data_IF_471291091928
#
_entry.id   IF_471291091928
#
_cell.length_a   1.000
_cell.length_b   1.000
_cell.length_c   1.000
_cell.angle_alpha   90.00
_cell.angle_beta   90.00
_cell.angle_gamma   90.00
#
_symmetry.space_group_name_H-M   'P 1'
#
loop_
_entity.id
_entity.type
_entity.pdbx_description
1 polymer ?
#
# COMPACT_ATOMS: atom_id res chain seq x y z
N UNK A 1 -43.87 -1.77 17.23
CA UNK A 1 -43.67 -2.85 16.45
C UNK A 1 -42.93 -3.64 17.65
N UNK A 2 -42.54 -4.77 18.23
CA UNK A 2 -41.91 -5.60 19.42
C UNK A 2 -41.20 -6.23 18.41
N UNK A 3 -39.77 -5.80 18.52
CA UNK A 3 -38.37 -6.41 18.29
C UNK A 3 -38.23 -8.24 18.31
N UNK A 4 -38.32 -8.45 16.81
CA UNK A 4 -38.38 -10.08 16.92
C UNK A 4 -37.62 -10.21 17.69
N UNK A 5 -37.62 -10.98 18.79
CA UNK A 5 -36.56 -11.80 19.88
C UNK A 5 -36.11 -12.61 19.27
N UNK A 6 -36.58 -13.00 18.16
CA UNK A 6 -35.71 -14.21 17.39
C UNK A 6 -34.37 -13.74 16.62
N UNK A 7 -34.97 -12.28 15.92
CA UNK A 7 -34.18 -11.53 15.29
C UNK A 7 -32.60 -11.31 16.35
N UNK A 8 -33.34 -10.97 18.01
CA UNK A 8 -32.16 -10.48 18.64
C UNK A 8 -31.35 -11.52 18.92
N UNK A 9 -32.07 -12.77 19.12
CA UNK A 9 -31.68 -14.29 19.32
C UNK A 9 -30.25 -14.54 18.35
N UNK A 10 -30.70 -13.92 17.21
CA UNK A 10 -29.98 -14.87 15.97
C UNK A 10 -28.77 -13.43 15.73
N UNK A 11 -28.89 -12.50 16.02
CA UNK A 11 -27.67 -11.12 16.20
C UNK A 11 -26.60 -11.85 17.08
N UNK A 12 -27.19 -12.26 18.19
CA UNK A 12 -26.54 -12.59 19.30
C UNK A 12 -25.60 -13.83 18.98
N UNK A 13 -26.22 -14.62 18.60
CA UNK A 13 -25.80 -16.03 18.09
C UNK A 13 -24.55 -15.43 16.70
N UNK A 14 -25.18 -15.04 15.73
CA UNK A 14 -23.94 -14.34 15.01
C UNK A 14 -22.63 -13.61 15.49
N UNK A 15 -23.29 -12.86 15.95
CA UNK A 15 -21.59 -11.86 16.50
C UNK A 15 -21.04 -12.95 17.58
N UNK A 16 -21.84 -14.12 18.30
CA UNK A 16 -20.52 -14.83 18.83
C UNK A 16 -19.82 -15.95 17.80
N UNK A 17 -20.20 -15.97 16.55
CA UNK A 17 -19.41 -17.04 15.87
C UNK A 17 -18.71 -16.11 14.56
N UNK A 18 -18.69 -14.84 14.09
CA UNK A 18 -18.36 -14.30 13.74
C UNK A 18 -16.92 -13.94 14.39
N UNK A 19 -15.74 -14.54 13.20
CA UNK A 19 -14.73 -14.37 13.13
C UNK A 19 -13.86 -13.51 14.56
N UNK A 20 -12.90 -14.01 15.06
CA UNK A 20 -11.91 -13.22 16.02
C UNK A 20 -11.30 -11.88 15.40
N UNK A 21 -10.99 -11.48 14.42
CA UNK A 21 -10.68 -9.85 13.98
C UNK A 21 -12.57 -8.93 14.46
N UNK A 22 -13.37 -9.76 13.89
CA UNK A 22 -14.95 -9.26 13.91
C UNK A 22 -14.89 -9.01 14.95
N UNK A 23 -14.80 -9.84 16.06
CA UNK A 23 -14.96 -9.72 17.88
C UNK A 23 -14.51 -8.95 18.17
N UNK A 24 -13.21 -8.45 18.38
CA UNK A 24 -12.37 -7.57 18.50
C UNK A 24 -12.53 -6.51 18.19
N UNK A 25 -13.14 -6.10 17.14
CA UNK A 25 -13.28 -4.82 16.49
C UNK A 25 -12.96 -3.74 17.44
N UNK A 26 -12.68 -2.39 17.74
CA UNK A 26 -12.72 -1.58 18.30
C UNK A 26 -13.57 -1.05 18.38
N UNK A 27 -14.36 -0.72 20.16
CA UNK A 27 -15.09 0.21 20.06
C UNK A 27 -15.28 1.47 20.59
N UNK A 28 -13.93 1.80 20.99
CA UNK A 28 -13.49 3.00 21.13
C UNK A 28 -12.25 3.42 20.70
N UNK A 29 -12.08 4.85 20.40
CA UNK A 29 -10.79 5.75 19.62
C UNK A 29 -9.31 5.50 20.39
N UNK A 30 -9.52 4.80 21.74
CA UNK A 30 -8.29 4.45 22.96
C UNK A 30 -8.23 2.75 22.14
N UNK A 31 -9.29 2.44 21.82
CA UNK A 31 -9.04 0.54 21.73
C UNK A 31 -8.19 0.36 20.48
N UNK A 32 -7.89 1.17 19.75
CA UNK A 32 -7.09 1.49 18.19
C UNK A 32 -5.34 1.16 18.67
N UNK A 33 -4.81 0.12 18.32
CA UNK A 33 -3.51 -0.24 18.59
C UNK A 33 -2.60 0.06 16.84
N UNK A 34 -1.30 0.76 17.39
CA UNK A 34 -0.27 0.61 16.13
C UNK A 34 -0.63 1.86 15.55
N UNK A 35 -1.56 3.32 15.70
CA UNK A 35 -1.94 4.36 14.68
C UNK A 35 -2.00 5.63 15.51
N UNK A 36 -1.32 6.01 16.33
CA UNK A 36 -0.72 6.82 17.62
C UNK A 36 -0.02 8.20 17.02
N UNK A 37 -0.12 7.64 15.78
CA UNK A 37 0.43 9.05 14.90
C UNK A 37 -0.73 9.44 13.88
N UNK A 38 -1.87 8.92 14.30
CA UNK A 38 -3.31 9.76 13.70
C UNK A 38 -4.57 9.88 14.31
N UNK A 39 -4.05 8.56 15.32
CA UNK A 39 -5.80 8.50 16.85
C UNK A 39 -4.89 8.92 18.07
N UNK A 40 -3.79 8.75 18.29
CA UNK A 40 -3.01 9.29 19.59
C UNK A 40 -4.11 10.81 19.92
N UNK A 41 -3.81 10.58 21.41
CA UNK A 41 -4.31 11.66 21.82
C UNK A 41 -3.42 13.45 21.38
N UNK A 42 -4.90 14.30 21.31
CA UNK A 42 -3.84 15.79 20.36
C UNK A 42 -3.71 15.63 18.55
N UNK A 43 -3.42 14.55 18.09
CA UNK A 43 -3.89 14.29 16.57
C UNK A 43 -5.05 14.39 15.87
N UNK A 44 -4.52 14.90 14.61
CA UNK A 44 -5.34 15.58 13.62
C UNK A 44 -7.14 14.68 13.76
N UNK A 45 -6.85 13.77 13.49
CA UNK A 45 -8.12 12.92 12.83
C UNK A 45 -8.81 12.09 14.06
N UNK A 46 -7.95 12.20 15.41
CA UNK A 46 -9.12 12.29 16.41
C UNK A 46 -9.48 13.69 17.16
N UNK A 47 -8.78 14.46 16.67
CA UNK A 47 -9.54 15.83 17.08
C UNK A 47 -10.74 15.75 16.17
N UNK A 48 -10.69 15.75 14.85
CA UNK A 48 -11.68 15.60 13.56
C UNK A 48 -12.95 14.71 14.41
N UNK A 49 -12.90 13.65 14.97
CA UNK A 49 -13.55 12.62 15.35
C UNK A 49 -14.54 12.86 16.40
N UNK A 50 -13.51 13.65 17.63
CA UNK A 50 -14.48 14.12 18.74
C UNK A 50 -14.73 15.72 18.95
N UNK A 51 -14.74 16.11 17.59
CA UNK A 51 -15.20 17.62 17.45
C UNK A 51 -16.67 17.52 16.75
N UNK A 52 -16.85 15.83 16.33
CA UNK A 52 -17.85 16.18 14.99
C UNK A 52 -17.42 16.99 13.88
N UNK A 53 -16.41 17.49 13.20
CA UNK A 53 -16.29 18.34 12.58
C UNK A 53 -15.17 17.16 11.23
N UNK A 54 -15.87 16.23 10.89
CA UNK A 54 -14.89 15.61 10.22
C UNK A 54 -15.57 15.35 8.65
N UNK A 55 -14.87 16.54 8.19
CA UNK A 55 -14.86 15.93 6.45
C UNK A 55 -14.87 15.34 5.97
N UNK A 56 -15.01 14.92 4.28
CA UNK A 56 -14.75 14.15 3.96
C UNK A 56 -12.92 13.20 3.70
N UNK A 57 -12.72 12.10 4.02
CA UNK A 57 -11.38 11.34 4.39
C UNK A 57 -11.57 10.32 3.34
N UNK A 58 -10.28 10.19 3.08
CA UNK A 58 -9.59 8.78 2.53
C UNK A 58 -8.35 8.18 3.45
N UNK A 59 -9.05 7.13 3.71
CA UNK A 59 -7.97 6.21 4.34
C UNK A 59 -7.12 5.12 3.86
N UNK A 60 -6.08 5.40 3.63
CA UNK A 60 -5.37 4.45 2.94
C UNK A 60 -4.39 3.44 3.46
N UNK A 61 -3.33 2.37 2.72
CA UNK A 61 -2.31 1.78 3.63
C UNK A 61 -2.86 0.34 3.27
N UNK A 62 -1.75 -0.54 3.59
CA UNK A 62 -1.93 -2.13 3.61
C UNK A 62 -2.85 -2.52 4.04
N UNK A 63 -3.17 -3.84 3.70
CA UNK A 63 -4.46 -4.59 4.63
C UNK A 63 -4.08 -4.91 5.85
N UNK A 64 -5.04 -4.96 6.26
CA UNK A 64 -4.99 -5.26 8.12
C UNK A 64 -4.71 -4.31 9.17
N UNK A 65 -4.44 -3.01 8.66
CA UNK A 65 -3.83 -1.67 9.29
C UNK A 65 -4.79 -1.33 10.22
N UNK A 66 -6.40 -1.35 10.13
CA UNK A 66 -7.32 -1.22 10.25
C UNK A 66 -8.69 -0.11 9.83
N UNK A 67 -8.23 0.18 8.71
CA UNK A 67 -8.69 0.97 7.68
C UNK A 67 -10.40 1.50 8.13
N UNK A 68 -10.98 -0.32 7.87
CA UNK A 68 -12.32 -0.43 7.85
C UNK A 68 -12.73 -0.40 9.40
N UNK A 69 -11.65 -0.20 10.46
CA UNK A 69 -12.50 -0.65 11.76
C UNK A 69 -12.35 1.30 12.15
N UNK A 70 -11.68 1.80 12.06
CA UNK A 70 -11.16 3.18 11.83
C UNK A 70 -12.27 3.89 11.63
N UNK A 71 -12.90 3.49 9.93
CA UNK A 71 -14.06 3.42 9.69
C UNK A 71 -15.47 3.61 10.77
N UNK A 72 -15.80 2.78 10.87
CA UNK A 72 -16.85 2.56 11.98
C UNK A 72 -17.11 2.82 12.89
N UNK A 73 -15.98 2.71 13.64
CA UNK A 73 -15.95 3.53 14.74
C UNK A 73 -16.01 5.04 14.58
N UNK A 74 -15.72 5.96 13.77
CA UNK A 74 -16.33 7.37 13.61
C UNK A 74 -17.50 7.08 13.12
N UNK A 75 -18.29 6.39 12.72
CA UNK A 75 -19.67 6.32 12.60
C UNK A 75 -20.41 5.96 13.81
N UNK A 76 -19.63 5.34 14.60
CA UNK A 76 -20.20 4.79 16.28
C UNK A 76 -20.22 6.84 16.96
N UNK A 77 -18.90 7.43 16.74
CA UNK A 77 -19.02 8.56 17.77
C UNK A 77 -19.35 9.92 17.24
N UNK A 78 -20.15 9.71 15.98
CA UNK A 78 -20.71 10.45 15.50
C UNK A 78 -22.01 10.74 15.44
N UNK A 79 -22.94 11.69 15.25
CA UNK A 79 -24.15 12.19 15.44
C UNK A 79 -25.31 11.71 14.07
N UNK A 80 -24.33 11.22 12.86
CA UNK A 80 -24.70 11.22 11.80
C UNK A 80 -24.81 9.66 11.16
N UNK A 81 -25.66 9.35 10.37
CA UNK A 81 -26.17 8.06 10.03
C UNK A 81 -25.18 7.64 9.09
N UNK A 82 -24.49 6.47 9.59
CA UNK A 82 -24.03 5.67 8.84
C UNK A 82 -24.22 4.68 7.61
N UNK A 83 -23.55 4.66 6.27
CA UNK A 83 -24.48 3.96 5.11
C UNK A 83 -23.34 3.56 4.43
N UNK A 84 -23.03 2.37 4.15
CA UNK A 84 -21.71 1.87 3.46
C UNK A 84 -22.02 0.32 2.24
N UNK A 85 -21.75 1.18 1.49
CA UNK A 85 -21.21 0.89 -0.07
C UNK A 85 -20.22 -0.25 -0.33
N UNK A 86 -20.36 -1.25 -0.52
CA UNK A 86 -19.25 -2.38 -1.17
C UNK A 86 -18.90 -1.49 -2.35
N UNK A 87 -17.70 -1.09 -3.03
CA UNK A 87 -17.53 -0.98 -4.61
C UNK A 87 -17.36 -1.80 -4.74
N UNK A 88 -17.04 -3.68 -4.83
CA UNK A 88 -17.54 -4.15 -5.73
C UNK A 88 -18.52 -4.70 -6.46
N UNK A 89 -20.11 -4.21 -5.23
CA UNK A 89 -20.79 -4.61 -6.23
C UNK A 89 -22.13 -3.70 -6.52
N UNK A 90 -21.57 -2.26 -5.50
CA UNK A 90 -22.03 -1.37 -5.64
C UNK A 90 -22.37 -0.63 -7.60
N UNK A 91 -24.01 0.01 -7.76
CA UNK A 91 -23.29 0.36 -9.07
C UNK A 91 -24.17 2.34 -8.72
N UNK A 92 -23.79 2.72 -10.02
CA UNK A 92 -24.05 3.84 -10.30
C UNK A 92 -25.81 4.38 -9.72
N UNK A 93 -26.72 3.30 -9.70
CA UNK A 93 -27.94 3.03 -9.16
C UNK A 93 -27.78 3.12 -7.56
N UNK A 94 -27.32 2.57 -6.86
CA UNK A 94 -27.08 2.67 -5.94
C UNK A 94 -26.39 3.83 -5.25
N UNK A 95 -25.65 4.36 -5.60
CA UNK A 95 -24.79 5.42 -5.57
C UNK A 95 -26.35 6.79 -5.41
N UNK A 96 -27.23 7.00 -6.44
CA UNK A 96 -28.37 7.92 -6.75
C UNK A 96 -29.36 7.41 -5.59
N UNK A 97 -29.63 6.14 -5.12
CA UNK A 97 -30.15 5.82 -4.32
C UNK A 97 -30.25 6.30 -3.25
N UNK A 98 -28.81 5.99 -2.64
CA UNK A 98 -28.61 6.94 -1.01
C UNK A 98 -28.59 8.35 -1.55
N UNK A 99 -27.96 8.70 -2.46
CA UNK A 99 -28.37 10.28 -2.58
C UNK A 99 -29.51 10.45 -1.59
N UNK A 100 -30.35 10.68 -2.69
CA UNK A 100 -31.60 10.26 -2.22
C UNK A 100 -32.35 10.61 -1.02
N UNK A 101 -31.93 8.87 -0.28
CA UNK A 101 -32.07 8.67 0.79
C UNK A 101 -31.72 9.79 1.61
N UNK A 102 -30.33 9.67 1.70
CA UNK A 102 -29.51 11.57 2.83
C UNK A 102 -30.11 12.42 2.50
N UNK A 103 -30.90 12.89 1.41
CA UNK A 103 -31.57 14.35 1.26
C UNK A 103 -33.39 14.11 1.85
N UNK A 104 -33.37 13.28 1.70
CA UNK A 104 -35.03 13.08 2.37
C UNK A 104 -34.39 12.65 3.97
N UNK A 105 -33.63 11.88 4.59
CA UNK A 105 -33.21 12.43 6.04
C UNK A 105 -32.73 13.75 6.43
N UNK A 106 -32.22 14.13 5.62
CA UNK A 106 -31.59 16.08 5.72
C UNK A 106 -32.98 16.91 6.11
N UNK A 107 -33.84 16.60 5.30
CA UNK A 107 -34.90 17.49 5.14
C UNK A 107 -36.26 17.44 6.44
N UNK A 108 -35.74 15.67 6.34
CA UNK A 108 -36.78 15.17 7.54
C UNK A 108 -36.58 15.44 8.90
N UNK A 109 -35.36 15.15 9.43
CA UNK A 109 -34.85 14.86 10.89
C UNK A 109 -33.62 15.62 11.17
N UNK A 110 -32.97 16.74 9.96
CA UNK A 110 -31.78 17.20 10.33
C UNK A 110 -30.15 16.31 10.54
N UNK A 111 -30.31 15.03 10.25
CA UNK A 111 -29.39 13.79 10.57
C UNK A 111 -28.40 14.36 8.80
N UNK A 112 -27.08 14.33 9.09
CA UNK A 112 -26.20 14.57 7.90
C UNK A 112 -26.05 12.75 7.61
N UNK A 113 -25.04 12.26 6.75
CA UNK A 113 -25.03 11.17 6.26
C UNK A 113 -23.03 11.10 6.03
N UNK A 114 -22.94 10.10 6.62
CA UNK A 114 -21.42 9.24 6.45
C UNK A 114 -21.80 8.03 5.66
N UNK A 115 -21.06 8.12 4.48
CA UNK A 115 -20.85 7.11 3.55
C UNK A 115 -19.67 6.80 3.62
N UNK A 116 -19.38 5.22 3.72
CA UNK A 116 -18.47 4.17 3.97
C UNK A 116 -18.44 3.53 2.74
N UNK A 117 -17.22 3.79 1.68
CA UNK A 117 -16.87 3.30 0.55
C UNK A 117 -15.88 2.37 0.76
N UNK A 118 -15.71 1.32 1.14
CA UNK A 118 -14.93 -0.03 1.18
C UNK A 118 -13.91 -0.30 -0.37
N UNK A 119 -12.91 -0.25 0.27
CA UNK A 119 -11.87 -0.49 -1.70
C UNK A 119 -12.41 0.60 -2.83
N UNK A 120 -12.50 1.69 -2.25
CA UNK A 120 -12.58 3.17 -3.12
C UNK A 120 -12.04 2.84 -4.35
N UNK A 121 -10.94 2.33 -4.45
CA UNK A 121 -10.28 1.94 -5.87
C UNK A 121 -11.03 1.23 -7.15
N UNK A 122 -11.55 0.66 -6.39
CA UNK A 122 -12.42 0.07 -7.11
C UNK A 122 -14.09 0.36 -8.31
N UNK A 123 -14.22 1.31 -7.93
CA UNK A 123 -14.85 2.50 -7.87
C UNK A 123 -14.54 2.60 -9.84
N UNK A 124 -15.38 2.75 -10.90
CA UNK A 124 -14.93 3.09 -12.03
C UNK A 124 -15.12 4.81 -11.66
N UNK A 125 -14.95 5.95 -12.42
CA UNK A 125 -14.75 7.25 -12.91
C UNK A 125 -15.62 7.48 -12.65
N UNK A 126 -17.11 7.04 -13.90
CA UNK A 126 -18.63 7.42 -13.66
C UNK A 126 -19.16 6.98 -12.60
N UNK A 127 -18.52 6.03 -11.54
CA UNK A 127 -19.49 5.97 -9.76
C UNK A 127 -18.65 6.89 -8.97
N UNK A 128 -17.69 7.03 -8.84
CA UNK A 128 -17.28 8.55 -8.38
C UNK A 128 -17.27 9.99 -8.44
N UNK A 129 -18.05 9.81 -9.64
CA UNK A 129 -18.38 11.35 -10.47
C UNK A 129 -19.50 11.40 -10.11
N UNK A 130 -20.22 10.27 -9.58
CA UNK A 130 -21.78 10.32 -9.13
C UNK A 130 -21.66 10.83 -7.84
N UNK A 131 -20.76 10.51 -6.84
CA UNK A 131 -20.60 11.13 -5.54
C UNK A 131 -20.35 12.77 -5.54
N UNK A 132 -19.79 13.43 -6.33
CA UNK A 132 -19.20 14.51 -6.23
C UNK A 132 -20.08 15.80 -6.07
N UNK A 133 -21.29 15.65 -6.51
CA UNK A 133 -21.90 16.69 -6.17
C UNK A 133 -22.75 16.43 -4.52
N UNK A 134 -22.96 15.36 -4.32
CA UNK A 134 -23.47 15.25 -2.64
C UNK A 134 -22.09 15.52 -1.95
N UNK A 135 -20.89 15.36 -2.39
CA UNK A 135 -19.34 15.08 -1.54
C UNK A 135 -19.03 16.65 -1.28
N UNK A 136 -19.22 17.56 -2.21
CA UNK A 136 -19.25 19.01 -2.48
C UNK A 136 -20.14 20.09 -1.64
N UNK A 137 -21.43 19.73 -1.93
CA UNK A 137 -23.07 20.49 -0.81
C UNK A 137 -22.76 19.86 0.39
N UNK A 138 -21.42 19.05 0.98
CA UNK A 138 -21.49 18.88 2.17
C UNK A 138 -22.85 17.56 3.06
N UNK A 139 -23.73 16.84 1.33
CA UNK A 139 -24.85 16.17 2.12
C UNK A 139 -24.71 14.66 2.24
N UNK A 140 -23.15 14.45 2.11
CA UNK A 140 -22.58 13.33 2.75
C UNK A 140 -20.98 13.61 2.83
N UNK A 141 -20.89 12.85 3.92
CA UNK A 141 -18.96 13.04 4.16
C UNK A 141 -18.91 11.58 4.00
N UNK A 142 -18.11 11.21 3.13
CA UNK A 142 -17.36 10.28 2.38
C UNK A 142 -16.02 10.05 3.32
N UNK A 143 -16.58 8.58 3.93
CA UNK A 143 -14.98 7.95 4.36
C UNK A 143 -15.06 6.80 3.01
N UNK A 144 -13.66 7.12 2.31
CA UNK A 144 -13.27 6.35 1.88
C UNK A 144 -11.92 5.51 2.11
N UNK A 145 -11.74 3.66 1.96
CA UNK A 145 -10.96 2.98 2.03
C UNK A 145 -10.30 2.61 1.28
N UNK A 146 -8.78 2.43 0.89
CA UNK A 146 -8.61 1.78 -0.27
C UNK A 146 -6.78 1.39 0.33
N UNK A 147 -6.46 -0.05 -0.30
CA UNK A 147 -5.01 -0.90 -0.34
C UNK A 147 -4.01 -0.38 -1.18
N UNK A 148 -4.67 0.63 -2.00
CA UNK A 148 -4.40 1.13 -3.21
C UNK A 148 -3.51 2.74 -3.06
N UNK A 149 -2.95 3.13 -3.86
CA UNK A 149 -2.32 4.69 -4.04
C UNK A 149 -3.19 5.41 -4.50
N UNK A 150 -4.22 6.22 -3.43
CA UNK A 150 -5.08 6.73 -3.72
C UNK A 150 -4.90 8.32 -5.24
N UNK A 151 -3.87 8.71 -5.17
CA UNK A 151 -3.34 9.64 -6.07
C UNK A 151 -3.08 8.79 -8.12
N UNK A 152 -3.42 7.63 -7.64
CA UNK A 152 -3.69 6.78 -8.54
C UNK A 152 -5.13 6.37 -9.50
N UNK A 153 -5.71 5.98 -7.80
CA UNK A 153 -6.87 5.33 -8.01
C UNK A 153 -8.31 6.06 -7.68
N UNK A 154 -8.25 6.95 -7.39
CA UNK A 154 -8.98 8.55 -6.87
C UNK A 154 -9.23 9.54 -7.58
N UNK A 155 -10.26 10.05 -8.32
CA UNK A 155 -10.56 11.27 -9.42
C UNK A 155 -10.12 12.47 -8.60
N UNK A 156 -9.05 13.44 -8.92
CA UNK A 156 -8.51 14.05 -8.20
C UNK A 156 -9.93 14.97 -7.70
N UNK A 157 -10.75 15.46 -8.34
CA UNK A 157 -11.85 16.47 -7.96
C UNK A 157 -12.19 15.56 -6.36
N UNK A 158 -11.97 14.39 -6.30
CA UNK A 158 -12.76 13.84 -4.80
C UNK A 158 -11.73 13.93 -4.29
N UNK A 159 -10.55 13.47 -4.15
CA UNK A 159 -9.34 13.59 -3.53
C UNK A 159 -8.98 14.89 -3.44
N UNK A 160 -9.71 15.97 -4.11
CA UNK A 160 -9.36 17.72 -3.46
C UNK A 160 -10.17 17.84 -2.31
N UNK A 161 -11.19 17.21 -2.16
CA UNK A 161 -12.03 17.66 -1.24
C UNK A 161 -12.13 16.74 -0.15
N UNK A 162 -11.37 15.32 0.05
CA UNK A 162 -11.00 14.60 1.22
C UNK A 162 -9.74 14.74 1.53
N UNK A 163 -9.54 14.60 2.86
CA UNK A 163 -8.00 14.80 3.84
C UNK A 163 -8.23 13.52 3.69
N UNK A 164 -6.42 12.75 3.43
CA UNK A 164 -5.87 11.86 3.03
C UNK A 164 -5.42 11.65 4.58
N UNK A 165 -5.84 10.34 5.29
CA UNK A 165 -4.61 9.63 6.47
C UNK A 165 -4.23 8.19 5.47
N UNK A 166 -2.96 8.34 6.20
CA UNK A 166 -1.78 6.81 5.98
C UNK A 166 -2.11 5.94 7.25
N UNK A 167 -2.63 4.60 6.92
CA UNK A 167 -2.48 3.95 8.05
C UNK A 167 -1.09 3.07 7.65
N UNK A 168 -0.12 3.19 8.68
CA UNK A 168 0.76 2.42 8.68
C UNK A 168 0.74 1.01 9.15
N UNK A 169 1.78 -0.39 8.96
CA UNK A 169 1.66 -1.63 9.58
C UNK A 169 1.81 -1.79 10.90
N UNK A 170 1.32 -2.31 11.32
CA UNK A 170 1.39 -2.42 12.77
C UNK A 170 2.95 -2.81 13.38
N UNK A 171 3.03 -1.86 14.31
CA UNK A 171 4.70 -2.64 15.08
C UNK A 171 4.25 -3.76 16.09
N UNK A 172 5.70 -4.32 16.28
CA UNK A 172 5.55 -5.53 17.03
C UNK A 172 4.32 -5.75 18.24
N UNK A 173 5.13 -4.67 19.09
CA UNK A 173 3.84 -4.39 19.91
C UNK A 173 2.64 -4.34 19.96
N UNK A 174 2.24 -3.37 19.11
CA UNK A 174 1.04 -3.35 18.55
C UNK A 174 0.06 -4.93 18.03
N UNK A 175 0.88 -5.35 16.97
CA UNK A 175 0.63 -7.07 16.95
C UNK A 175 0.30 -7.58 18.29
N UNK A 176 1.23 -7.96 19.04
CA UNK A 176 1.53 -8.43 20.08
C UNK A 176 0.30 -8.06 21.18
N UNK A 177 -0.01 -7.00 21.62
CA UNK A 177 -0.93 -6.31 22.25
C UNK A 177 -2.46 -6.81 21.48
N UNK A 178 -2.76 -6.82 20.08
CA UNK A 178 -3.84 -7.55 19.78
C UNK A 178 -4.09 -9.26 19.96
N UNK A 179 -3.11 -9.86 19.91
CA UNK A 179 -3.01 -11.12 20.30
C UNK A 179 -3.22 -11.73 21.34
N UNK A 180 -2.61 -10.34 22.86
CA UNK A 180 -2.79 -10.61 24.08
C UNK A 180 -4.87 -10.88 24.56
N UNK A 181 -5.08 -9.45 23.73
CA UNK A 181 -6.81 -9.33 23.74
C UNK A 181 -7.37 -10.81 22.90
N UNK A 182 -6.95 -11.42 21.93
CA UNK A 182 -7.10 -12.67 21.22
C UNK A 182 -7.48 -14.11 22.10
N UNK A 183 -5.96 -13.82 22.79
CA UNK A 183 -5.92 -14.66 23.68
C UNK A 183 -7.21 -14.96 25.26
N UNK A 184 -7.24 -13.51 25.44
CA UNK A 184 -8.76 -13.35 26.22
C UNK A 184 -9.88 -13.56 25.93
N UNK A 185 -9.98 -13.41 24.58
CA UNK A 185 -11.42 -13.43 24.33
C UNK A 185 -12.12 -14.93 23.53
N UNK A 186 -10.72 -15.45 23.65
CA UNK A 186 -10.91 -17.36 23.17
C UNK A 186 -10.81 -18.23 24.33
N UNK A 187 -10.11 -17.95 25.88
CA UNK A 187 -10.04 -17.92 26.92
C UNK A 187 -9.10 -19.29 27.06
N UNK A 188 -7.75 -18.75 26.60
CA UNK A 188 -6.42 -19.64 26.44
C UNK A 188 -5.64 -18.84 26.41
N UNK A 189 -4.64 -19.35 26.84
CA UNK A 189 -2.99 -18.91 26.91
C UNK A 189 -2.59 -19.33 25.59
N UNK A 190 -0.49 -18.47 25.61
CA UNK A 190 0.12 -19.49 24.96
C UNK A 190 1.32 -19.36 25.47
N UNK A 191 2.52 -20.31 24.56
CA UNK A 191 3.54 -20.36 24.73
C UNK A 191 4.56 -18.87 24.14
N UNK A 192 5.55 -18.68 24.73
CA UNK A 192 6.20 -17.28 24.32
C UNK A 192 6.14 -17.34 22.96
N UNK A 193 6.94 -18.45 22.95
CA UNK A 193 7.77 -18.45 21.65
C UNK A 193 6.60 -18.85 20.08
N UNK A 194 5.44 -19.37 20.63
CA UNK A 194 4.15 -19.19 19.40
C UNK A 194 3.71 -17.72 19.24
N UNK A 195 3.68 -16.90 20.37
CA UNK A 195 3.32 -15.42 19.86
C UNK A 195 4.44 -14.92 19.78
N UNK A 196 5.53 -15.09 19.51
CA UNK A 196 6.77 -14.20 19.03
C UNK A 196 6.73 -14.73 17.63
N UNK A 197 6.24 -16.08 17.04
CA UNK A 197 6.08 -16.42 15.91
C UNK A 197 4.83 -16.00 15.36
N UNK A 198 3.64 -15.83 15.92
CA UNK A 198 2.73 -14.91 15.47
C UNK A 198 2.48 -13.46 14.51
N UNK A 199 3.61 -12.77 15.89
CA UNK A 199 3.89 -11.70 15.63
C UNK A 199 4.68 -11.27 14.20
N UNK A 200 5.93 -12.21 14.23
CA UNK A 200 6.69 -11.85 13.18
C UNK A 200 5.47 -12.38 11.86
N UNK A 201 5.16 -13.45 11.70
CA UNK A 201 4.50 -13.91 10.66
C UNK A 201 3.18 -13.28 10.07
N UNK A 202 2.83 -12.27 10.91
CA UNK A 202 2.03 -11.04 10.93
C UNK A 202 2.08 -10.26 10.10
N UNK A 203 3.46 -10.00 9.71
CA UNK A 203 3.93 -9.24 9.11
C UNK A 203 3.47 -7.57 9.28
N UNK A 204 2.95 -7.04 10.00
CA UNK A 204 1.99 -5.97 11.09
C UNK A 204 0.29 -5.88 10.05
N UNK A 205 0.34 -7.01 9.29
CA UNK A 205 -1.45 -7.27 9.28
C UNK A 205 -1.88 -7.50 10.76
N UNK A 206 -2.78 -6.80 11.50
CA UNK A 206 -3.67 -7.51 12.14
C UNK A 206 -4.95 -7.96 12.19
N UNK A 207 -5.52 -8.82 11.23
CA UNK A 207 -6.27 -9.37 10.70
C UNK A 207 -5.69 -10.57 10.78
N UNK A 208 -4.59 -10.59 9.66
CA UNK A 208 -3.80 -12.28 9.09
C UNK A 208 -3.70 -12.62 11.22
N UNK A 209 -2.98 -11.85 12.09
CA UNK A 209 -2.42 -12.04 13.12
C UNK A 209 -3.45 -12.35 14.04
N UNK A 210 -4.97 -12.48 14.00
CA UNK A 210 -5.78 -12.76 14.71
C UNK A 210 -6.20 -14.03 13.91
N UNK A 211 -6.71 -14.23 12.87
CA UNK A 211 -6.82 -15.32 12.17
C UNK A 211 -6.04 -16.30 12.23
N UNK A 212 -4.81 -16.21 12.21
CA UNK A 212 -3.84 -17.44 12.62
C UNK A 212 -3.87 -17.45 14.01
N UNK A 213 -4.12 -17.37 15.10
CA UNK A 213 -4.45 -16.93 16.67
C UNK A 213 -5.61 -18.28 16.89
N UNK A 214 -6.64 -17.33 16.41
CA UNK A 214 -8.00 -18.24 15.87
C UNK A 214 -7.98 -19.65 16.03
N UNK A 215 -7.02 -19.87 14.65
CA UNK A 215 -6.85 -21.31 14.50
C UNK A 215 -6.36 -22.07 15.28
N UNK A 216 -4.91 -21.42 15.65
CA UNK A 216 -4.02 -21.68 16.71
C UNK A 216 -4.70 -22.77 18.21
N UNK A 217 -5.77 -21.41 18.61
CA UNK A 217 -6.47 -21.59 19.86
C UNK A 217 -7.52 -23.17 19.15
N UNK A 218 -8.10 -22.87 18.02
CA UNK A 218 -8.66 -24.23 17.68
C UNK A 218 -8.11 -25.48 17.93
N UNK A 219 -7.17 -25.35 17.31
CA UNK A 219 -6.23 -26.62 17.13
C UNK A 219 -5.76 -26.99 19.18
N UNK A 220 -5.00 -26.02 19.71
CA UNK A 220 -5.14 -26.25 20.66
C UNK A 220 -6.30 -27.12 21.78
N UNK A 221 -7.61 -26.01 21.48
CA UNK A 221 -8.89 -26.80 22.46
C UNK A 221 -9.39 -27.84 21.74
N UNK A 222 -8.78 -28.63 20.60
CA UNK A 222 -9.52 -29.81 19.55
C UNK A 222 -8.63 -31.02 20.01
N UNK A 223 -7.31 -30.42 21.05
CA UNK A 223 -6.99 -31.75 21.50
C UNK A 223 -7.16 -31.87 23.01
N UNK A 224 -8.12 -31.26 23.71
CA UNK A 224 -8.26 -30.50 24.92
C UNK A 224 -7.52 -29.75 25.63
N UNK A 225 -6.74 -29.38 25.00
CA UNK A 225 -5.73 -28.28 26.01
C UNK A 225 -6.20 -26.63 25.89
N UNK A 226 -5.81 -25.60 26.70
CA UNK A 226 -6.21 -24.06 26.99
C UNK A 226 -4.89 -23.19 26.47
N UNK A 227 -4.09 -24.06 26.26
CA UNK A 227 -2.69 -23.88 26.13
C UNK A 227 -1.88 -23.91 24.64
N UNK A 228 -1.85 -22.56 23.68
CA UNK A 228 -1.47 -23.01 22.68
C UNK A 228 -0.27 -22.90 22.61
N UNK A 229 0.65 -23.84 21.73
CA UNK A 229 2.04 -24.24 21.41
C UNK A 229 3.05 -23.71 20.40
N UNK A 230 4.25 -23.57 20.32
CA UNK A 230 4.68 -23.40 19.00
C UNK A 230 4.22 -24.45 17.96
N UNK A 231 3.83 -25.34 18.11
CA UNK A 231 3.42 -26.54 16.79
C UNK A 231 1.54 -26.33 16.57
N UNK A 232 1.13 -25.55 17.44
CA UNK A 232 -0.10 -25.07 17.40
C UNK A 232 0.05 -24.22 16.11
N UNK A 233 0.61 -22.83 16.36
CA UNK A 233 1.00 -21.43 15.82
C UNK A 233 1.59 -22.11 14.54
N UNK A 234 2.45 -22.65 14.31
CA UNK A 234 2.70 -23.78 13.12
C UNK A 234 2.14 -24.06 12.08
N UNK A 235 1.10 -24.77 12.81
CA UNK A 235 -0.04 -25.28 11.93
C UNK A 235 -0.65 -24.82 11.83
N UNK A 236 -1.30 -23.34 12.18
CA UNK A 236 -1.98 -22.26 12.05
C UNK A 236 -1.89 -21.40 10.78
N UNK A 237 -0.60 -21.48 10.91
CA UNK A 237 0.24 -20.90 9.22
C UNK A 237 0.61 -21.53 8.26
N UNK A 238 0.22 -22.96 8.96
CA UNK A 238 0.58 -23.83 7.65
C UNK A 238 2.10 -23.74 6.91
N UNK A 239 3.17 -23.65 7.91
CA UNK A 239 4.73 -23.26 7.73
C UNK A 239 4.72 -24.06 9.19
N UNK A 240 6.45 -24.91 8.84
CA UNK A 240 7.05 -25.21 9.89
C UNK A 240 7.99 -23.60 9.60
N UNK A 241 8.06 -23.68 11.41
CA UNK A 241 8.82 -22.70 11.91
C UNK A 241 10.33 -22.93 11.84
N UNK A 242 11.01 -21.99 10.94
CA UNK A 242 12.79 -22.27 10.78
C UNK A 242 12.55 -21.16 11.59
N UNK A 243 13.16 -21.14 13.04
CA UNK A 243 13.71 -20.08 13.24
C UNK A 243 14.35 -18.91 13.05
N UNK A 244 13.69 -18.46 12.45
CA UNK A 244 14.04 -16.90 11.84
C UNK A 244 13.99 -15.45 13.17
N UNK A 245 14.82 -14.92 13.65
CA UNK A 245 14.84 -13.88 14.98
C UNK A 245 14.53 -12.70 13.70
N UNK A 246 13.94 -11.86 14.25
CA UNK A 246 13.56 -10.68 13.58
C UNK A 246 14.57 -9.65 12.73
N UNK A 247 15.76 -9.60 13.65
CA UNK A 247 16.93 -8.81 13.05
C UNK A 247 17.97 -9.83 12.32
N UNK A 248 17.28 -11.78 12.11
CA UNK A 248 17.87 -12.45 11.05
C UNK A 248 17.24 -11.93 9.86
N UNK A 249 15.73 -11.18 9.60
CA UNK A 249 14.86 -11.43 8.53
C UNK A 249 15.34 -10.09 7.83
N UNK A 250 15.82 -8.82 8.59
CA UNK A 250 16.84 -7.68 7.67
C UNK A 250 18.55 -8.30 7.11
N UNK A 251 18.85 -9.10 7.79
CA UNK A 251 19.89 -9.32 7.71
C UNK A 251 19.80 -10.12 6.41
N UNK A 252 19.18 -11.18 6.25
CA UNK A 252 19.27 -12.26 4.87
C UNK A 252 19.15 -11.63 3.85
N UNK A 253 17.55 -10.67 4.16
CA UNK A 253 17.30 -9.59 3.05
C UNK A 253 18.77 -8.91 2.30
N UNK A 254 19.33 -8.52 3.38
CA UNK A 254 20.56 -7.31 2.98
C UNK A 254 22.01 -8.46 2.62
N UNK A 255 21.73 -9.42 3.23
CA UNK A 255 22.84 -10.72 2.30
C UNK A 255 22.65 -10.71 1.03
N UNK A 256 21.45 -11.27 0.83
CA UNK A 256 20.60 -11.79 -0.50
C UNK A 256 21.22 -10.51 -1.26
N UNK A 257 20.55 -9.01 -1.26
CA UNK A 257 20.87 -7.81 -2.30
C UNK A 257 22.30 -7.37 -2.25
N UNK A 258 22.97 -7.65 -0.85
CA UNK A 258 24.59 -7.83 -1.21
C UNK A 258 25.44 -8.44 -1.66
N UNK A 259 24.61 -9.65 -1.94
CA UNK A 259 25.46 -11.37 -2.70
C UNK A 259 25.03 -10.68 -4.38
N UNK A 260 24.33 -9.95 -4.47
CA UNK A 260 23.96 -10.01 -5.94
C UNK A 260 24.77 -8.91 -6.63
N UNK A 261 24.27 -7.71 -6.10
CA UNK A 261 25.29 -6.72 -6.13
C UNK A 261 26.57 -6.93 -6.62
N UNK A 262 27.22 -7.42 -5.33
CA UNK A 262 28.65 -7.97 -5.60
C UNK A 262 29.29 -9.16 -6.35
N UNK A 263 28.18 -9.16 -7.33
CA UNK A 263 27.93 -10.41 -8.65
C UNK A 263 28.49 -11.75 -8.09
N UNK A 264 28.43 -12.18 -6.63
CA UNK A 264 28.01 -13.73 -6.23
C UNK A 264 26.71 -14.39 -6.56
N UNK A 265 27.10 -15.08 -7.46
CA UNK A 265 25.45 -15.71 -8.19
C UNK A 265 25.43 -17.31 -6.91
N UNK A 266 26.64 -17.42 -6.48
CA UNK A 266 26.40 -19.05 -5.23
C UNK A 266 25.36 -18.27 -3.88
N UNK A 267 26.15 -17.14 -3.79
CA UNK A 267 25.19 -16.67 -2.05
C UNK A 267 24.40 -15.88 -2.52
N UNK A 268 23.99 -15.32 -3.72
CA UNK A 268 22.45 -14.92 -4.16
C UNK A 268 21.66 -16.32 -4.31
N UNK A 269 21.79 -17.03 -4.95
CA UNK A 269 20.94 -18.20 -4.90
C UNK A 269 21.03 -19.17 -3.17
N UNK A 270 21.78 -19.10 -2.74
CA UNK A 270 21.71 -19.57 -1.13
C UNK A 270 21.05 -18.45 -0.13
N UNK A 271 21.56 -17.07 -0.54
CA UNK A 271 20.12 -16.72 0.44
C UNK A 271 18.66 -16.48 -0.21
N UNK A 272 19.07 -16.75 -1.59
CA UNK A 272 17.18 -16.85 -1.79
C UNK A 272 16.20 -18.58 -1.13
N UNK A 273 17.27 -19.34 -1.10
CA UNK A 273 16.71 -20.60 -0.47
C UNK A 273 16.50 -20.54 0.25
N UNK A 274 17.51 -20.05 1.30
CA UNK A 274 16.99 -19.67 2.98
C UNK A 274 15.98 -18.94 2.92
N UNK A 275 15.32 -17.91 2.37
CA UNK A 275 14.56 -16.77 2.21
C UNK A 275 13.37 -17.45 2.07
N UNK A 276 12.96 -18.84 1.23
CA UNK A 276 11.81 -19.33 0.23
C UNK A 276 11.75 -20.16 1.65
N UNK A 277 12.76 -21.28 2.16
CA UNK A 277 13.07 -22.26 2.57
C UNK A 277 11.82 -21.79 4.51
N UNK A 278 12.51 -20.59 4.41
CA UNK A 278 11.24 -19.53 5.55
C UNK A 278 10.38 -19.38 5.72
N UNK A 279 9.34 -18.78 4.18
CA UNK A 279 7.94 -18.93 3.74
C UNK A 279 8.18 -17.29 3.81
N UNK A 280 9.26 -16.48 3.45
CA UNK A 280 9.47 -15.01 2.72
C UNK A 280 8.19 -15.38 1.66
N UNK A 281 7.76 -14.05 1.71
CA UNK A 281 6.94 -13.99 0.32
C UNK A 281 7.49 -13.38 -0.99
N UNK A 282 6.94 -15.14 -2.01
CA UNK A 282 7.68 -14.51 -3.12
C UNK A 282 7.66 -13.07 -3.51
N UNK A 283 6.85 -12.63 -3.62
CA UNK A 283 6.74 -11.12 -4.45
C UNK A 283 7.13 -10.57 -3.24
N UNK A 284 7.44 -10.37 -1.65
CA UNK A 284 8.40 -9.87 -1.81
C UNK A 284 9.84 -9.31 -2.07
N UNK A 285 10.07 -11.03 -2.16
CA UNK A 285 11.69 -11.26 -2.82
C UNK A 285 11.91 -10.78 -4.44
N UNK A 286 10.51 -10.81 -5.17
CA UNK A 286 10.51 -10.34 -6.38
C UNK A 286 10.71 -8.86 -6.45
N UNK A 287 9.84 -8.37 -5.59
CA UNK A 287 10.24 -6.66 -5.86
C UNK A 287 11.09 -6.51 -5.32
N UNK A 288 12.22 -6.98 -4.73
CA UNK A 288 13.49 -6.70 -4.15
C UNK A 288 14.34 -7.08 -5.29
N UNK A 289 14.47 -7.59 -6.14
CA UNK A 289 14.96 -8.05 -7.06
C UNK A 289 14.60 -6.72 -8.55
N UNK A 290 13.50 -6.58 -8.69
CA UNK A 290 12.68 -5.54 -9.48
C UNK A 290 13.79 -3.88 -9.38
N UNK A 291 13.40 -4.00 -8.28
CA UNK A 291 14.62 -2.73 -7.20
C UNK A 291 15.92 -2.35 -7.78
N UNK A 292 16.58 -3.38 -7.39
CA UNK A 292 18.15 -4.26 -7.67
C UNK A 292 18.53 -3.72 -9.03
N UNK A 293 17.49 -4.48 -9.77
CA UNK A 293 17.67 -4.57 -11.44
C UNK A 293 18.18 -3.08 -11.30
N UNK A 294 17.14 -1.60 -11.32
CA UNK A 294 17.07 -0.58 -11.70
C UNK A 294 18.16 0.35 -10.65
N UNK A 295 18.52 -0.29 -9.49
CA UNK A 295 19.34 0.65 -8.62
C UNK A 295 21.19 0.16 -8.62
N UNK A 296 21.19 -1.18 -9.30
CA UNK A 296 22.48 -1.89 -9.00
C UNK A 296 23.14 -2.12 -10.77
N UNK A 297 22.02 -2.69 -11.65
CA UNK A 297 22.09 -2.70 -12.59
C UNK A 297 22.09 -1.85 -13.41
N UNK A 298 20.96 -1.37 -13.58
CA UNK A 298 20.50 0.20 -14.17
C UNK A 298 20.74 0.41 -15.62
N UNK A 299 21.52 0.72 -16.40
CA UNK A 299 21.90 1.00 -17.77
C UNK A 299 23.10 0.29 -18.08
N UNK A 300 23.93 -0.37 -17.28
CA UNK A 300 24.65 -1.50 -17.80
C UNK A 300 24.29 -2.72 -18.32
N UNK A 301 23.20 -3.09 -18.03
CA UNK A 301 22.17 -4.17 -18.67
C UNK A 301 20.81 -3.94 -18.48
N UNK A 302 20.28 -3.22 -19.58
CA UNK A 302 18.71 -2.62 -19.57
C UNK A 302 18.19 -4.35 -19.13
N UNK A 303 18.41 -5.34 -19.59
CA UNK A 303 17.53 -6.34 -19.65
C UNK A 303 17.26 -6.83 -18.32
N UNK A 304 18.54 -6.58 -17.24
CA UNK A 304 18.30 -6.73 -15.86
C UNK A 304 16.55 -6.73 -15.15
N UNK A 305 15.97 -5.50 -15.78
CA UNK A 305 15.15 -5.18 -15.57
C UNK A 305 13.69 -5.90 -15.80
N UNK A 306 14.14 -5.88 -17.11
CA UNK A 306 12.74 -6.95 -17.90
C UNK A 306 12.60 -8.29 -17.17
N UNK A 307 13.99 -9.15 -17.18
CA UNK A 307 14.22 -10.09 -16.42
C UNK A 307 13.68 -10.11 -15.30
N UNK A 308 13.72 -9.06 -14.47
CA UNK A 308 13.37 -9.12 -12.96
C UNK A 308 11.66 -9.07 -13.26
N UNK A 309 11.12 -7.83 -13.99
CA UNK A 309 9.88 -8.15 -14.12
C UNK A 309 9.27 -9.45 -14.57
N UNK A 310 9.68 -10.34 -15.67
CA UNK A 310 9.31 -11.17 -16.22
C UNK A 310 9.21 -12.52 -14.73
N UNK A 311 10.15 -12.58 -13.72
CA UNK A 311 10.14 -13.06 -12.88
C UNK A 311 9.28 -12.81 -11.46
N UNK A 312 8.93 -11.65 -11.49
CA UNK A 312 7.90 -10.94 -10.55
C UNK A 312 6.36 -11.01 -11.14
N UNK A 313 6.06 -11.29 -12.55
CA UNK A 313 4.97 -11.44 -13.16
C UNK A 313 4.70 -13.38 -12.81
N UNK A 314 5.87 -13.81 -13.10
CA UNK A 314 5.85 -15.41 -12.83
C UNK A 314 5.61 -15.63 -11.61
N UNK A 315 5.53 -15.09 -10.64
CA UNK A 315 5.25 -15.39 -9.14
C UNK A 315 3.92 -15.07 -9.10
N UNK A 316 3.21 -14.21 -9.55
CA UNK A 316 1.92 -14.20 -9.43
C UNK A 316 1.28 -15.45 -10.24
N UNK A 317 1.21 -15.41 -11.58
CA UNK A 317 0.68 -16.61 -12.48
C UNK A 317 0.98 -17.40 -12.50
N UNK A 318 2.24 -18.26 -12.10
CA UNK A 318 2.54 -19.55 -11.72
C UNK A 318 2.13 -19.68 -10.39
N UNK A 319 2.60 -18.77 -9.41
CA UNK A 319 3.20 -18.91 -8.31
C UNK A 319 3.76 -20.23 -7.74
N UNK A 320 4.21 -20.48 -6.12
CA UNK A 320 5.01 -21.33 -5.56
C UNK A 320 4.20 -22.65 -5.54
N UNK A 321 4.84 -24.10 -6.00
CA UNK A 321 6.66 -23.91 -5.76
C UNK A 321 7.33 -23.54 -7.02
N UNK A 322 6.49 -23.65 -8.20
CA UNK A 322 7.18 -23.45 -9.48
C UNK A 322 7.76 -22.13 -9.94
N UNK A 323 7.32 -21.18 -9.19
CA UNK A 323 8.13 -19.70 -10.11
C UNK A 323 9.15 -18.97 -8.41
N UNK A 324 9.97 -20.59 -8.03
CA UNK A 324 11.71 -20.81 -7.25
C UNK A 324 12.50 -20.65 -8.59
N UNK A 325 11.84 -20.91 -9.41
CA UNK A 325 13.05 -21.15 -10.65
C UNK A 325 13.43 -19.77 -11.27
N UNK A 326 11.58 -19.32 -11.07
CA UNK A 326 11.99 -18.14 -12.15
C UNK A 326 12.58 -17.16 -11.17
N UNK A 327 12.44 -16.90 -10.01
CA UNK A 327 12.89 -16.22 -8.97
C UNK A 327 14.81 -16.31 -9.14
N UNK A 328 15.24 -17.74 -9.28
CA UNK A 328 16.51 -17.83 -9.25
C UNK A 328 17.24 -17.91 -10.90
N UNK A 329 16.91 -18.01 -12.04
CA UNK A 329 16.95 -17.17 -12.88
C UNK A 329 17.49 -15.71 -13.14
N UNK A 330 16.33 -15.21 -12.70
CA UNK A 330 16.44 -13.64 -12.07
C UNK A 330 17.90 -13.06 -11.47
N UNK A 331 18.13 -14.04 -10.04
CA UNK A 331 19.09 -14.02 -9.23
C UNK A 331 20.34 -14.20 -10.52
N UNK A 332 20.07 -15.33 -10.63
CA UNK A 332 21.88 -15.67 -12.05
C UNK A 332 21.94 -14.13 -12.69
N UNK A 333 20.72 -14.06 -13.34
CA UNK A 333 21.06 -13.00 -14.47
C UNK A 333 21.37 -11.73 -13.89
N UNK A 334 20.61 -11.45 -12.53
CA UNK A 334 21.27 -9.90 -12.19
C UNK A 334 22.87 -10.02 -11.55
N UNK A 335 23.19 -11.21 -10.98
CA UNK A 335 24.48 -11.19 -10.71
C UNK A 335 25.62 -11.19 -11.21
N UNK A 336 25.12 -11.61 -12.61
CA UNK A 336 26.46 -12.14 -13.64
C UNK A 336 26.26 -9.99 -14.76
N UNK A 337 25.62 -9.73 -14.44
CA UNK A 337 25.03 -8.62 -15.37
C UNK A 337 26.18 -7.05 -14.91
N UNK A 338 26.47 -6.88 -15.68
CA UNK A 338 27.57 -5.72 -15.28
C UNK A 338 26.33 -4.27 -14.02
N UNK A 339 27.52 -4.08 -13.65
CA UNK A 339 26.78 -2.98 -12.68
C UNK A 339 27.22 -1.53 -12.57
N UNK A 340 25.80 -0.68 -12.48
CA UNK A 340 25.92 0.49 -12.78
C UNK A 340 24.57 1.23 -12.18
N UNK A 341 25.04 1.96 -10.77
CA UNK A 341 23.78 2.93 -9.89
C UNK A 341 23.84 4.55 -10.81
N UNK A 342 24.46 4.49 -12.05
CA UNK A 342 24.68 5.62 -12.69
C UNK A 342 23.16 6.80 -12.37
N UNK A 343 22.30 5.63 -13.01
CA UNK A 343 20.51 6.54 -13.10
C UNK A 343 20.29 6.35 -12.07
N UNK A 344 20.64 5.81 -10.67
CA UNK A 344 19.95 6.50 -9.47
C UNK A 344 20.54 7.83 -8.76
N UNK A 345 22.14 7.79 -9.21
CA UNK A 345 22.81 8.74 -8.46
C UNK A 345 22.03 10.17 -9.49
N UNK A 346 22.06 10.03 -10.96
CA UNK A 346 21.76 10.75 -11.47
C UNK A 346 20.25 11.18 -11.04
N UNK A 347 19.15 10.56 -10.87
CA UNK A 347 17.94 10.84 -10.60
C UNK A 347 18.05 11.57 -8.36
N UNK A 348 18.60 10.90 -8.24
CA UNK A 348 19.17 11.77 -6.81
C UNK A 348 19.61 13.21 -7.15
N UNK A 349 20.43 13.36 -7.91
CA UNK A 349 20.96 14.63 -8.13
C UNK A 349 20.06 15.78 -8.56
N UNK A 350 18.99 15.19 -10.16
CA UNK A 350 18.16 16.07 -10.35
C UNK A 350 16.92 16.57 -9.32
N UNK A 351 16.54 15.36 -8.11
CA UNK A 351 15.58 15.69 -6.94
C UNK A 351 16.14 16.87 -6.46
N UNK A 352 17.63 16.33 -6.29
CA UNK A 352 18.57 17.84 -4.77
C UNK A 352 17.59 18.93 -5.33
N UNK A 353 18.33 18.88 -7.10
CA UNK A 353 18.09 20.61 -7.39
C UNK A 353 16.43 20.79 -7.33
N UNK A 354 15.49 19.71 -8.09
CA UNK A 354 14.00 19.98 -7.69
C UNK A 354 13.72 20.49 -6.70
N UNK A 355 14.27 20.21 -5.47
CA UNK A 355 13.77 20.18 -4.43
C UNK A 355 14.20 21.81 -3.50
N UNK A 356 15.23 21.98 -3.60
CA UNK A 356 16.21 23.93 -3.57
C UNK A 356 14.84 24.27 -3.51
N UNK A 357 14.52 24.69 -4.85
CA UNK A 357 13.42 25.50 -4.71
C UNK A 357 14.62 26.43 -5.83
N UNK A 358 13.51 27.86 -6.99
CA UNK A 358 14.27 28.47 -7.39
C UNK A 358 14.37 27.87 -9.00
N UNK A 359 13.75 26.76 -9.20
CA UNK A 359 14.14 25.68 -10.25
C UNK A 359 13.65 26.71 -11.88
N UNK A 360 13.26 27.73 -11.78
CA UNK A 360 12.53 28.34 -12.73
C UNK A 360 11.37 27.87 -13.52
N UNK A 361 10.73 28.93 -14.29
CA UNK A 361 9.65 28.19 -14.98
C UNK A 361 10.18 27.12 -16.49
N UNK A 362 8.40 26.69 -16.67
CA UNK A 362 9.24 25.79 -18.31
C UNK A 362 9.42 26.64 -18.80
N UNK A 363 10.89 26.27 -20.13
CA UNK A 363 10.81 27.45 -21.03
C UNK A 363 9.24 27.54 -22.05
N UNK A 364 9.86 28.59 -22.61
CA UNK A 364 8.50 29.57 -23.46
C UNK A 364 7.93 28.75 -24.63
N UNK A 365 9.28 27.99 -25.55
CA UNK A 365 9.21 27.05 -26.11
C UNK A 365 8.31 26.04 -25.94
N UNK A 366 8.95 25.00 -24.77
CA UNK A 366 8.30 23.95 -24.65
C UNK A 366 7.19 23.78 -23.62
N UNK A 367 6.33 25.05 -23.39
CA UNK A 367 4.88 24.71 -22.68
C UNK A 367 4.04 24.26 -24.36
N UNK A 368 3.02 23.85 -23.43
CA UNK A 368 2.05 23.09 -24.44
C UNK A 368 1.21 24.21 -25.09
N UNK A 369 1.48 24.20 -26.92
CA UNK A 369 0.82 25.05 -27.58
C UNK A 369 -0.58 24.91 -28.49
N UNK A 370 -1.12 23.71 -27.51
CA UNK A 370 -2.04 22.93 -28.29
C UNK A 370 -3.53 23.43 -27.74
N UNK A 371 -3.45 24.52 -26.41
CA UNK A 371 -5.25 24.78 -26.66
C UNK A 371 -5.30 26.33 -27.11
N UNK A 372 -6.85 26.69 -27.39
CA UNK A 372 -7.32 27.81 -27.39
C UNK A 372 -6.62 28.99 -26.70
N UNK A 373 -5.37 29.76 -27.51
CA UNK A 373 -5.40 30.88 -26.59
C UNK A 373 -3.89 30.62 -26.38
N UNK A 374 -3.11 29.60 -26.66
CA UNK A 374 -1.62 29.00 -26.45
C UNK A 374 -1.04 30.55 -27.24
N UNK A 375 -1.04 30.20 -28.43
CA UNK A 375 -0.18 31.34 -29.02
C UNK A 375 -0.40 32.73 -28.48
N UNK A 376 -1.76 33.24 -27.91
CA UNK A 376 -1.09 34.53 -27.46
C UNK A 376 -0.55 34.75 -26.16
N UNK A 377 0.00 33.60 -25.54
CA UNK A 377 0.88 33.89 -24.24
C UNK A 377 1.82 32.95 -24.82
N UNK A 378 2.12 32.84 -26.15
CA UNK A 378 3.53 32.60 -26.70
C UNK A 378 4.24 31.22 -26.61
N UNK A 379 3.06 30.33 -25.47
CA UNK A 379 3.36 29.15 -25.52
C UNK A 379 3.48 28.35 -27.01
N UNK A 380 4.37 27.59 -26.73
CA UNK A 380 5.36 26.70 -27.95
C UNK A 380 5.76 27.40 -28.88
N UNK A 381 5.79 28.96 -28.68
CA UNK A 381 6.51 29.45 -30.17
C UNK A 381 7.93 29.24 -29.81
N UNK A 382 8.76 29.06 -31.03
CA UNK A 382 10.12 28.78 -31.21
C UNK A 382 10.69 27.28 -31.14
N UNK A 383 9.63 25.95 -30.71
CA UNK A 383 10.27 25.16 -30.43
C UNK A 383 10.57 24.54 -31.66
N UNK A 384 11.84 24.03 -31.77
CA UNK A 384 12.50 23.65 -32.85
C UNK A 384 12.16 21.74 -32.71
N UNK A 385 11.31 21.06 -33.78
CA UNK A 385 10.97 19.85 -33.67
C UNK A 385 12.31 18.77 -34.22
N UNK A 386 12.74 17.88 -33.52
CA UNK A 386 13.54 17.36 -33.62
C UNK A 386 13.62 16.14 -35.19
N UNK A 387 12.08 15.51 -35.64
CA UNK A 387 11.98 15.05 -36.10
C UNK A 387 11.91 15.59 -37.84
N UNK A 388 12.28 17.05 -37.87
CA UNK A 388 12.08 17.73 -38.68
C UNK A 388 13.82 18.49 -39.00
N UNK A 389 14.66 17.31 -38.34
CA UNK A 389 15.95 17.39 -38.58
C UNK A 389 16.86 16.09 -39.33
N UNK A 390 17.77 16.18 -40.26
CA UNK A 390 17.60 14.32 -40.36
C UNK A 390 18.26 14.04 -39.34
N UNK A 391 19.12 14.06 -38.72
CA UNK A 391 20.11 12.97 -37.34
C UNK A 391 18.78 13.02 -36.04
N UNK A 392 17.59 13.54 -36.53
CA UNK A 392 16.57 13.56 -35.07
C UNK A 392 17.42 14.30 -34.09
N UNK A 393 18.13 15.21 -33.99
CA UNK A 393 19.02 16.11 -33.21
C UNK A 393 18.63 17.37 -33.27
N UNK A 394 18.53 18.50 -32.07
CA UNK A 394 18.62 19.53 -32.24
C UNK A 394 18.98 20.64 -31.35
N UNK A 395 20.08 21.63 -31.26
CA UNK A 395 20.88 21.78 -30.21
C UNK A 395 19.85 22.67 -30.21
N UNK A 396 18.76 22.76 -28.92
CA UNK A 396 18.26 23.95 -28.25
C UNK A 396 18.26 23.16 -26.69
N UNK A 397 17.56 24.37 -26.11
CA UNK A 397 17.82 24.27 -24.09
C UNK A 397 16.26 23.72 -24.03
N UNK A 398 16.49 22.87 -23.21
CA UNK A 398 15.42 21.62 -22.85
C UNK A 398 15.09 21.88 -20.68
N UNK A 399 16.15 23.15 -20.19
CA UNK A 399 15.66 23.06 -19.16
C UNK A 399 16.02 24.94 -18.70
N UNK A 400 15.01 24.97 -17.66
CA UNK A 400 15.22 26.60 -17.32
C UNK A 400 16.55 26.91 -17.02
N UNK A 401 16.86 28.18 -17.24
CA UNK A 401 17.67 28.70 -16.75
C UNK A 401 18.97 28.61 -15.44
N UNK A 402 18.22 28.03 -14.29
CA UNK A 402 18.79 28.07 -13.22
C UNK A 402 19.34 26.94 -13.41
N UNK A 403 19.22 25.71 -13.68
CA UNK A 403 19.46 24.37 -14.00
C UNK A 403 20.57 23.94 -15.25
N UNK A 404 20.87 24.61 -16.20
CA UNK A 404 20.68 24.42 -17.43
C UNK A 404 22.19 23.99 -17.51
N UNK A 405 23.23 24.34 -16.70
CA UNK A 405 24.70 23.64 -16.85
C UNK A 405 24.62 22.56 -16.07
N UNK A 406 23.60 22.00 -15.38
CA UNK A 406 23.68 21.01 -14.39
C UNK A 406 23.94 19.61 -14.90
N UNK A 407 25.11 18.46 -14.72
CA UNK A 407 25.34 17.56 -15.59
C UNK A 407 24.44 16.27 -13.98
N UNK A 408 23.36 15.64 -14.81
CA UNK A 408 22.93 14.65 -13.58
C UNK A 408 23.12 13.04 -14.02
N UNK A 409 23.07 12.98 -15.19
CA UNK A 409 23.91 10.98 -15.98
C UNK A 409 24.76 11.63 -16.27
N UNK A 410 26.05 10.97 -15.32
CA UNK A 410 27.22 10.72 -15.98
C UNK A 410 27.47 9.11 -16.31
N UNK A 411 27.55 8.79 -17.34
CA UNK A 411 27.72 7.21 -18.05
C UNK A 411 28.87 6.40 -17.18
N UNK A 412 28.59 5.08 -16.73
CA UNK A 412 29.86 4.25 -16.15
C UNK A 412 30.67 3.75 -17.33
N UNK A 413 31.69 3.32 -17.62
CA UNK A 413 32.36 2.43 -18.60
C UNK A 413 31.62 0.99 -18.74
N UNK A 414 30.51 0.68 -18.12
CA UNK A 414 30.55 -0.90 -18.09
C UNK A 414 28.89 -1.28 -18.19
N UNK A 415 29.35 -2.47 -18.93
CA UNK A 415 28.21 -2.76 -20.39
C UNK A 415 28.13 -2.13 -21.08
N UNK A 416 26.46 -2.07 -21.38
CA UNK A 416 25.85 -1.25 -22.54
C UNK A 416 25.86 0.41 -22.31
N UNK A 417 26.23 0.78 -20.94
CA UNK A 417 25.92 2.19 -20.33
C UNK A 417 27.33 2.76 -21.04
N UNK A 418 28.21 1.96 -21.51
CA UNK A 418 29.50 2.59 -22.80
C UNK A 418 28.96 2.75 -23.58
N UNK A 419 27.86 2.23 -24.53
CA UNK A 419 27.97 2.47 -25.93
C UNK A 419 26.64 3.77 -25.73
N UNK A 420 25.94 3.97 -24.25
CA UNK A 420 25.47 5.38 -24.28
C UNK A 420 25.89 6.28 -23.89
N UNK A 421 27.41 6.57 -23.32
CA UNK A 421 28.36 7.25 -23.21
C UNK A 421 28.65 7.64 -24.94
N UNK A 422 29.19 7.10 -25.76
CA UNK A 422 29.49 7.49 -26.95
C UNK A 422 28.47 8.01 -27.61
N UNK A 423 26.76 7.83 -27.01
CA UNK A 423 26.08 8.76 -28.05
C UNK A 423 25.65 9.80 -27.39
N UNK A 424 25.89 9.91 -26.09
CA UNK A 424 25.88 11.85 -25.29
C UNK A 424 26.53 12.67 -25.95
#
# INVERSE_FOLDING_TARGET
>A
VPGDLFASAAEERLARRAPLAERLRPTRLDDIVGQDHLLGPGRPLRQLIESDRLSSVILWGPPGTGKTSVARLIARVTAQEFSELSAVNASVKDVRELVARAQARLGERDVGTILFLDEVHRFNKAQQDALLPSVESGLLVLIGATTENPFFEVNPPLLSRSTLFRLELLGPDAVKQLLERGLEAEDVTADEDAIELLVDRAGGDGRHALTSLEVAAALAIGRGEDRITLGDAEAALGTKALRYGRDDHFDVISAFIKSIRGSDVDAGLYWLARMLAAGEDARFIARRLVVLASEDVGMADPMGLVVANAAARAVEFVGLPEAKLNLAQAVVHLATAPKSNRVTVALGRAEADARAGGTGEVPMHLRDGHYKGAAQLGHGTGYDYPHDHADGWVDQRYRPDEVEGNVYYDPSPHGYEGEVADRM
#
